data_IF_825588979109
#
_entry.id   IF_825588979109
#
_cell.length_a   1.000
_cell.length_b   1.000
_cell.length_c   1.000
_cell.angle_alpha   90.00
_cell.angle_beta   90.00
_cell.angle_gamma   90.00
#
_symmetry.space_group_name_H-M   'P 1'
#
loop_
_entity.id
_entity.type
_entity.pdbx_description
1 polymer ?
#
# COMPACT_ATOMS: atom_id res chain seq x y z
N UNK A 1 -1.75 -1.43 -25.74
CA UNK A 1 -0.96 -1.13 -24.19
C UNK A 1 -1.58 -2.41 -23.93
N UNK A 2 -0.38 -3.28 -24.03
CA UNK A 2 -0.26 -4.89 -23.58
C UNK A 2 -0.52 -5.22 -22.40
N UNK A 3 -1.79 -6.12 -22.05
CA UNK A 3 -2.58 -6.39 -21.24
C UNK A 3 -1.11 -7.80 -20.28
N UNK A 4 -0.21 -7.92 -21.32
CA UNK A 4 1.20 -8.84 -20.22
C UNK A 4 2.16 -8.26 -19.62
N UNK A 5 1.52 -6.45 -19.29
CA UNK A 5 2.69 -6.36 -18.14
C UNK A 5 2.33 -6.41 -16.87
N UNK A 6 0.96 -5.91 -16.78
CA UNK A 6 0.07 -6.10 -15.30
C UNK A 6 -0.08 -7.88 -14.87
N UNK A 7 0.69 -8.48 -15.03
CA UNK A 7 0.64 -9.81 -14.72
C UNK A 7 1.85 -9.92 -13.60
N UNK A 8 2.98 -8.84 -13.73
CA UNK A 8 4.12 -8.59 -12.88
C UNK A 8 3.98 -8.33 -11.37
N UNK A 9 3.01 -7.72 -11.26
CA UNK A 9 2.66 -7.13 -9.97
C UNK A 9 1.91 -7.98 -8.96
N UNK A 10 3.00 -8.95 -8.10
CA UNK A 10 2.64 -10.00 -6.75
C UNK A 10 3.25 -8.84 -5.79
N UNK A 11 2.49 -9.03 -4.75
CA UNK A 11 2.72 -9.10 -3.43
C UNK A 11 4.36 -9.87 -3.29
N UNK A 12 5.44 -8.82 -2.67
CA UNK A 12 6.66 -9.70 -2.39
C UNK A 12 7.37 -11.38 -2.00
N UNK A 13 6.22 -11.25 -1.14
CA UNK A 13 6.06 -12.25 0.33
C UNK A 13 5.38 -13.57 -0.37
N UNK A 14 4.21 -13.56 -0.95
CA UNK A 14 3.02 -14.34 -1.05
C UNK A 14 2.74 -14.58 -2.77
N UNK A 15 3.03 -13.27 -4.07
CA UNK A 15 3.11 -13.86 -4.44
C UNK A 15 1.06 -13.24 -4.97
N UNK A 16 0.84 -12.91 -4.00
CA UNK A 16 -0.78 -12.61 -4.50
C UNK A 16 -0.80 -11.55 -4.99
N UNK A 17 -1.74 -11.01 -6.14
CA UNK A 17 -2.46 -10.16 -6.46
C UNK A 17 -2.81 -9.02 -6.00
N UNK A 18 -2.17 -7.40 -6.32
CA UNK A 18 -2.25 -6.18 -5.27
C UNK A 18 -3.50 -5.81 -6.58
N UNK A 19 -4.42 -5.04 -5.66
CA UNK A 19 -5.41 -4.04 -5.96
C UNK A 19 -5.56 -2.73 -5.97
N UNK A 20 -6.16 -2.14 -6.03
CA UNK A 20 -6.35 -0.66 -5.66
C UNK A 20 -6.79 -0.42 -4.30
N UNK A 21 -6.32 0.24 -3.65
CA UNK A 21 -6.85 1.05 -2.65
C UNK A 21 -8.82 1.64 -2.61
N UNK A 22 -9.49 0.93 -1.89
CA UNK A 22 -10.39 2.18 -2.29
C UNK A 22 -11.01 2.84 -1.19
N UNK A 23 -11.29 4.39 -1.77
CA UNK A 23 -11.49 5.64 -1.17
C UNK A 23 -11.27 5.59 0.36
N UNK A 24 -12.44 4.28 0.84
CA UNK A 24 -12.43 4.23 2.44
C UNK A 24 -11.06 3.49 3.06
N UNK A 25 -10.05 2.89 2.36
CA UNK A 25 -9.28 2.83 3.11
C UNK A 25 -8.40 3.44 3.26
N UNK A 26 -8.04 4.04 1.91
CA UNK A 26 -7.50 5.18 2.30
C UNK A 26 -7.45 6.69 3.30
N UNK A 27 -8.97 6.62 3.56
CA UNK A 27 -9.46 7.67 4.20
C UNK A 27 -9.12 7.40 5.71
N UNK A 28 -9.20 5.77 5.80
CA UNK A 28 -8.94 5.43 7.35
C UNK A 28 -7.68 5.35 7.74
N UNK A 29 -6.83 5.16 6.55
CA UNK A 29 -5.36 5.47 6.88
C UNK A 29 -4.59 6.62 6.92
N UNK A 30 -5.39 7.61 6.26
CA UNK A 30 -5.00 9.03 6.23
C UNK A 30 -5.52 9.82 7.52
N UNK A 31 -6.60 8.97 8.22
CA UNK A 31 -6.55 9.41 9.62
C UNK A 31 -5.84 9.20 10.27
N UNK A 32 -5.13 7.86 10.49
CA UNK A 32 -4.44 7.43 11.58
C UNK A 32 -2.81 8.37 11.23
N UNK A 33 -2.40 8.21 9.85
CA UNK A 33 -1.69 9.39 9.29
C UNK A 33 -1.49 10.76 10.21
N UNK A 34 -2.57 11.35 10.43
CA UNK A 34 -2.66 12.48 10.76
C UNK A 34 -3.12 12.53 11.96
N UNK A 35 -3.27 11.22 12.74
CA UNK A 35 -2.91 11.46 14.71
C UNK A 35 -1.41 10.76 14.47
N UNK A 36 -0.84 10.50 13.74
CA UNK A 36 0.90 10.77 14.25
C UNK A 36 0.91 8.88 14.70
N UNK A 37 -0.03 8.43 14.37
CA UNK A 37 0.80 6.57 15.01
C UNK A 37 0.29 5.90 14.24
N UNK A 38 0.22 5.70 12.33
CA UNK A 38 0.38 5.05 11.48
C UNK A 38 1.94 5.10 11.78
N UNK A 39 2.64 3.46 11.65
CA UNK A 39 3.60 2.96 11.06
C UNK A 39 3.26 1.91 10.09
N UNK A 40 4.44 1.98 9.54
CA UNK A 40 4.89 1.19 8.64
C UNK A 40 5.33 -0.24 9.23
N UNK A 41 5.26 -1.71 8.49
CA UNK A 41 6.20 -3.11 8.66
C UNK A 41 7.51 -2.27 9.56
N UNK A 42 8.23 -1.85 9.14
CA UNK A 42 9.95 -1.22 9.41
C UNK A 42 9.83 -0.23 10.25
N UNK A 43 8.68 -0.27 11.12
CA UNK A 43 8.10 0.46 12.13
C UNK A 43 8.78 1.94 11.98
N UNK A 44 8.77 2.74 11.12
CA UNK A 44 8.86 4.04 10.44
C UNK A 44 7.09 4.36 10.42
N UNK A 45 7.59 5.64 10.74
CA UNK A 45 6.43 6.44 11.04
C UNK A 45 5.73 6.92 9.69
N UNK A 46 4.74 6.38 9.19
CA UNK A 46 4.14 7.44 8.29
C UNK A 46 3.84 8.48 8.13
N UNK A 47 3.61 9.32 7.82
CA UNK A 47 4.06 11.29 7.67
C UNK A 47 3.28 11.84 6.52
N UNK A 48 2.99 10.83 5.42
CA UNK A 48 2.97 11.52 3.88
C UNK A 48 1.50 10.55 4.02
N UNK A 49 0.52 11.95 3.78
CA UNK A 49 -0.96 11.57 3.22
C UNK A 49 -0.79 10.23 1.79
N UNK A 50 -1.23 9.43 1.85
CA UNK A 50 -1.80 8.55 0.59
C UNK A 50 -2.90 9.00 -0.27
N UNK A 51 -2.16 9.59 -1.43
CA UNK A 51 -3.32 9.90 -2.70
C UNK A 51 -3.22 8.68 -3.23
N UNK A 52 -3.00 7.73 -3.89
CA UNK A 52 -2.86 6.31 -4.13
C UNK A 52 -2.45 5.03 -3.51
N UNK A 53 -2.70 3.91 -3.49
CA UNK A 53 -2.17 2.75 -2.59
C UNK A 53 -2.43 1.38 -3.09
N UNK A 54 -1.99 0.46 -3.12
CA UNK A 54 -1.82 -0.69 -3.69
C UNK A 54 -2.46 -1.86 -2.32
N UNK A 55 -3.66 -2.94 -2.34
CA UNK A 55 -3.61 -3.59 -1.09
C UNK A 55 -3.21 -5.03 -1.61
N UNK A 56 -3.27 -5.82 -0.82
CA UNK A 56 -3.12 -7.24 -0.54
C UNK A 56 -4.21 -7.31 -1.00
N UNK A 57 -4.62 -8.76 -1.48
CA UNK A 57 -6.02 -9.11 -1.99
C UNK A 57 -6.40 -9.70 -0.65
N UNK A 58 -5.48 -10.18 0.21
CA UNK A 58 -6.47 -10.58 1.32
C UNK A 58 -6.89 -9.70 2.57
N UNK A 59 -6.43 -8.28 1.76
CA UNK A 59 -6.89 -6.79 2.49
C UNK A 59 -5.73 -6.81 4.26
N UNK A 60 -4.93 -7.05 4.25
CA UNK A 60 -4.04 -6.85 5.59
C UNK A 60 -3.05 -6.22 5.17
N UNK A 61 -2.20 -5.90 4.32
CA UNK A 61 -1.14 -4.87 3.72
C UNK A 61 -1.68 -4.04 2.35
N UNK A 62 -0.88 -2.96 3.22
CA UNK A 62 -1.12 -1.77 1.86
C UNK A 62 0.10 -1.09 1.64
N UNK A 63 0.56 -1.43 0.60
CA UNK A 63 1.69 -0.92 -0.34
C UNK A 63 1.30 1.06 -0.51
N UNK A 64 2.21 2.21 -0.34
CA UNK A 64 2.03 3.28 -0.56
C UNK A 64 2.86 3.51 -2.39
N UNK A 65 1.61 3.94 -3.04
CA UNK A 65 2.01 4.40 -4.32
C UNK A 65 2.64 6.20 -4.09
N UNK A 66 3.84 6.09 -4.53
CA UNK A 66 4.71 7.52 -4.49
C UNK A 66 4.97 7.86 -5.57
N UNK A 67 4.39 9.26 -6.60
CA UNK A 67 4.85 10.19 -7.54
C UNK A 67 4.45 8.79 -8.89
N UNK A 68 3.56 8.13 -8.24
CA UNK A 68 2.74 7.02 -9.36
C UNK A 68 3.35 5.73 -9.49
N UNK A 69 4.21 5.76 -8.50
CA UNK A 69 5.50 4.45 -8.49
C UNK A 69 4.89 3.88 -7.21
N UNK A 70 4.66 2.45 -7.71
CA UNK A 70 4.19 1.50 -6.13
C UNK A 70 5.43 1.11 -5.48
N UNK A 71 5.64 0.98 -3.92
CA UNK A 71 6.48 1.20 -3.32
C UNK A 71 6.06 -0.22 -2.63
N UNK A 72 6.99 -1.23 -3.32
CA UNK A 72 6.69 -2.80 -3.12
C UNK A 72 8.04 -3.39 -1.95
N UNK A 73 7.94 -2.62 -1.35
CA UNK A 73 8.97 -2.73 0.19
C UNK A 73 8.10 -3.36 1.22
N UNK A 74 8.61 -4.89 1.56
CA UNK A 74 7.42 -5.36 2.61
C UNK A 74 8.21 -4.41 3.88
N UNK A 75 9.16 -3.39 4.29
CA UNK A 75 9.36 -2.77 5.24
C UNK A 75 8.40 -1.48 5.41
N UNK A 76 8.50 -1.27 3.81
CA UNK A 76 7.15 -0.29 4.00
C UNK A 76 5.52 -0.71 3.48
N UNK A 77 5.55 -1.48 3.73
CA UNK A 77 3.60 -1.97 4.16
C UNK A 77 3.57 -1.61 5.47
N UNK A 78 2.20 -0.91 5.11
CA UNK A 78 1.30 -0.48 6.20
C UNK A 78 0.44 -1.58 6.02
N UNK A 79 0.30 -2.42 7.55
CA UNK A 79 -0.54 -3.02 8.24
C UNK A 79 -2.03 -2.64 8.56
N UNK A 80 -3.17 -3.42 7.72
CA UNK A 80 -4.45 -3.04 8.16
C UNK A 80 -5.11 -3.54 9.07
#
# INVERSE_FOLDING_TARGET
>A
MDSEMLSLLCTPDTREPLVEASEEILSKVNAEIALGTLKNVGGAAVSEALEEALVSQDGKKLYPVKNGIPVLLMDEAIAL
#
